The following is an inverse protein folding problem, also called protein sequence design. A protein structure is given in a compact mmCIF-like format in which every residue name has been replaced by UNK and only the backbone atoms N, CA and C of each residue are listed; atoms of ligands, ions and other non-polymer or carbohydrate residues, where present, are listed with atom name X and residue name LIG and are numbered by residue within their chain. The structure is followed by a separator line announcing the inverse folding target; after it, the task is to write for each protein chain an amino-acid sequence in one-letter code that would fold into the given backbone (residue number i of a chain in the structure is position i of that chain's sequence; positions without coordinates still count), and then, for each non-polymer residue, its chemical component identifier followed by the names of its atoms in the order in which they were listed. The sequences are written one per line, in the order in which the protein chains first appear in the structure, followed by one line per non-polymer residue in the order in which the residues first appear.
data_IF_871957409278
#
_entry.id   IF_871957409278
#
_cell.length_a   1.000
_cell.length_b   1.000
_cell.length_c   1.000
_cell.angle_alpha   90.00
_cell.angle_beta   90.00
_cell.angle_gamma   90.00
#
_symmetry.space_group_name_H-M   'P 1'
#
loop_
_entity.id
_entity.type
_entity.pdbx_description
1 polymer ?
#
# COMPACT_ATOMS: atom_id res chain seq x y z
N UNK A 1 -12.15 40.21 7.19
CA UNK A 1 -13.99 40.04 7.62
C UNK A 1 -13.68 39.25 8.94
N UNK A 2 -14.71 39.12 9.75
CA UNK A 2 -14.92 38.07 11.04
C UNK A 2 -15.71 36.96 10.72
N UNK A 3 -15.57 36.21 10.41
CA UNK A 3 -16.78 35.11 9.72
C UNK A 3 -17.74 34.63 11.28
N UNK A 4 -17.22 34.40 12.16
CA UNK A 4 -18.08 34.18 13.58
C UNK A 4 -16.97 34.50 14.97
N UNK A 5 -18.28 34.90 16.01
CA UNK A 5 -17.84 35.47 17.00
C UNK A 5 -17.66 34.18 18.29
N UNK A 6 -16.71 34.35 18.87
CA UNK A 6 -16.59 32.96 20.37
C UNK A 6 -18.00 33.17 21.21
N UNK A 7 -18.69 32.43 21.75
CA UNK A 7 -19.92 32.09 22.30
C UNK A 7 -18.93 32.67 23.83
N UNK A 8 -18.60 33.57 24.64
CA UNK A 8 -18.65 33.65 25.58
C UNK A 8 -17.56 35.24 26.30
N UNK A 9 -16.86 35.16 25.36
CA UNK A 9 -15.99 36.63 26.13
C UNK A 9 -15.40 38.09 25.03
N UNK A 10 -15.06 38.87 25.42
CA UNK A 10 -14.44 39.59 24.28
C UNK A 10 -14.61 39.56 22.41
N UNK A 11 -15.19 38.35 21.95
CA UNK A 11 -15.30 38.65 20.77
C UNK A 11 -14.30 38.49 19.88
N UNK A 12 -13.69 37.47 20.08
CA UNK A 12 -12.65 36.99 19.41
C UNK A 12 -13.10 36.58 17.99
N UNK A 13 -12.54 36.46 16.74
CA UNK A 13 -13.05 36.31 15.75
C UNK A 13 -12.32 35.07 15.02
N UNK A 14 -12.98 33.74 15.04
CA UNK A 14 -12.50 32.65 14.76
C UNK A 14 -13.01 31.81 13.40
N UNK A 15 -12.08 30.73 13.08
CA UNK A 15 -13.01 30.26 11.36
C UNK A 15 -13.95 29.31 11.68
N UNK A 16 -14.35 28.87 12.72
CA UNK A 16 -15.65 27.78 12.94
C UNK A 16 -15.15 27.81 14.74
N UNK A 17 -16.49 27.25 14.81
CA UNK A 17 -17.28 26.66 16.28
C UNK A 17 -17.41 25.26 15.93
N UNK A 18 -17.85 24.19 17.48
CA UNK A 18 -18.83 22.75 17.57
C UNK A 18 -19.73 23.36 16.82
N UNK A 19 -20.65 25.02 16.93
CA UNK A 19 -21.72 24.70 16.43
C UNK A 19 -22.27 25.13 15.32
N UNK A 20 -20.82 26.02 13.95
CA UNK A 20 -20.93 26.12 13.17
C UNK A 20 -19.82 25.59 12.00
N UNK A 21 -19.31 24.47 12.85
CA UNK A 21 -18.46 23.53 12.03
C UNK A 21 -18.99 23.31 10.64
N UNK A 22 -20.00 23.43 9.70
CA UNK A 22 -20.45 24.02 8.75
C UNK A 22 -19.97 24.98 7.73
N UNK A 23 -19.06 25.96 8.59
CA UNK A 23 -18.25 26.98 7.53
C UNK A 23 -17.23 26.46 7.28
N UNK A 24 -16.86 24.99 7.90
CA UNK A 24 -15.04 24.14 7.59
C UNK A 24 -15.69 23.41 6.03
N UNK A 25 -15.06 23.83 4.90
CA UNK A 25 -15.71 23.35 3.91
C UNK A 25 -14.31 22.81 2.58
N UNK A 26 -14.79 22.35 1.83
CA UNK A 26 -12.74 21.80 0.87
C UNK A 26 -12.18 20.88 1.74
N UNK A 27 -10.76 21.34 1.32
CA UNK A 27 -10.45 20.20 1.78
C UNK A 27 -9.88 20.71 3.40
N UNK A 28 -10.66 21.55 3.82
CA UNK A 28 -10.31 21.95 5.31
C UNK A 28 -12.21 22.12 6.08
N UNK A 29 -12.57 20.76 6.21
CA UNK A 29 -14.08 20.38 6.47
C UNK A 29 -14.25 20.12 7.92
N UNK A 30 -12.92 19.96 8.72
CA UNK A 30 -13.12 19.74 10.60
C UNK A 30 -13.16 21.08 10.80
N UNK A 31 -13.62 21.63 11.94
CA UNK A 31 -13.32 22.71 12.76
C UNK A 31 -12.78 21.71 14.60
N UNK A 32 -11.28 22.85 14.44
CA UNK A 32 -10.19 21.87 15.41
C UNK A 32 -10.61 22.24 16.73
N UNK A 33 -10.33 21.89 17.56
CA UNK A 33 -10.33 22.81 18.95
C UNK A 33 -9.92 24.25 19.07
N UNK A 34 -8.79 24.41 18.25
CA UNK A 34 -8.20 25.70 18.13
C UNK A 34 -8.78 27.15 16.90
N UNK A 35 -10.35 26.20 17.28
CA UNK A 35 -11.47 27.47 15.99
C UNK A 35 -11.50 27.55 15.03
N UNK A 36 -10.14 26.24 14.50
CA UNK A 36 -9.67 26.94 13.02
C UNK A 36 -10.13 25.58 12.10
N UNK A 37 -10.33 25.79 10.99
CA UNK A 37 -10.49 24.66 9.77
C UNK A 37 -9.39 23.61 9.74
N UNK A 38 -9.59 22.78 9.91
CA UNK A 38 -8.51 21.32 9.19
C UNK A 38 -9.09 20.15 8.54
N UNK A 39 -7.57 20.02 7.65
CA UNK A 39 -8.17 18.39 7.35
C UNK A 39 -8.49 17.60 7.91
N UNK A 40 -9.71 16.70 7.44
CA UNK A 40 -9.84 15.58 7.94
C UNK A 40 -8.51 14.52 8.37
N UNK A 41 -7.95 14.05 9.27
CA UNK A 41 -6.72 12.87 9.10
C UNK A 41 -7.51 11.64 9.45
N UNK A 42 -8.63 11.21 10.21
CA UNK A 42 -9.48 10.43 10.51
C UNK A 42 -10.81 9.78 9.64
N UNK A 43 -10.98 8.85 9.70
CA UNK A 43 -12.81 8.73 9.14
C UNK A 43 -13.75 9.40 9.62
N UNK A 44 -13.63 9.17 11.83
CA UNK A 44 -14.41 9.69 12.03
C UNK A 44 -14.36 11.31 12.30
N UNK A 45 -13.58 12.26 11.57
CA UNK A 45 -13.57 13.44 11.85
C UNK A 45 -14.65 14.33 10.95
N UNK A 46 -15.32 12.98 9.89
CA UNK A 46 -16.18 13.10 8.98
C UNK A 46 -17.44 13.02 9.27
N UNK A 47 -18.49 13.79 9.41
CA UNK A 47 -19.99 13.10 9.44
C UNK A 47 -20.48 12.24 8.48
N UNK A 48 -20.13 12.17 7.39
CA UNK A 48 -20.20 10.79 6.97
C UNK A 48 -19.04 9.70 6.87
N UNK A 49 -18.03 9.89 7.90
CA UNK A 49 -16.68 8.93 8.30
C UNK A 49 -16.27 8.77 7.20
N UNK A 50 -15.85 9.16 6.46
CA UNK A 50 -15.33 9.49 5.36
C UNK A 50 -14.41 10.40 5.04
N UNK A 51 -13.11 10.38 5.06
CA UNK A 51 -12.33 11.34 5.17
C UNK A 51 -11.49 10.35 3.49
N UNK A 52 -10.98 11.75 2.88
CA UNK A 52 -10.69 11.48 1.54
C UNK A 52 -9.36 12.22 1.40
N UNK A 53 -8.82 11.53 0.71
CA UNK A 53 -6.39 11.48 0.87
C UNK A 53 -6.49 12.75 0.53
N UNK A 54 -7.17 13.94 0.20
CA UNK A 54 -6.46 15.10 0.25
C UNK A 54 -7.73 16.20 1.51
N UNK A 55 -8.05 15.22 2.30
CA UNK A 55 -8.04 15.80 3.60
C UNK A 55 -9.72 16.53 3.42
N UNK A 56 -10.30 15.98 2.43
CA UNK A 56 -12.05 16.42 2.69
C UNK A 56 -12.89 15.37 3.21
N UNK A 57 -13.63 15.96 3.12
CA UNK A 57 -14.92 14.71 3.54
C UNK A 57 -15.67 14.77 2.13
N UNK A 58 -15.80 13.08 1.73
CA UNK A 58 -17.03 12.80 1.33
C UNK A 58 -18.76 12.94 1.62
N UNK A 59 -19.47 13.60 0.41
CA UNK A 59 -20.53 13.95 1.48
C UNK A 59 -21.43 12.31 1.08
N UNK A 60 -21.77 12.31 2.57
CA UNK A 60 -22.76 11.17 2.60
C UNK A 60 -23.52 10.54 1.94
N UNK A 61 -24.28 10.95 1.06
CA UNK A 61 -25.22 10.66 -0.26
C UNK A 61 -24.21 9.96 -1.32
N UNK A 62 -23.06 10.06 -1.38
CA UNK A 62 -22.45 9.53 -2.73
C UNK A 62 -20.99 8.80 -1.87
N UNK A 63 -21.77 8.15 -0.58
CA UNK A 63 -20.86 7.05 0.32
C UNK A 63 -21.59 5.80 0.06
N UNK A 64 -20.99 4.50 -0.15
CA UNK A 64 -22.09 3.57 -0.06
C UNK A 64 -21.33 2.91 1.37
N UNK A 65 -22.39 2.36 2.03
CA UNK A 65 -21.48 1.92 3.02
C UNK A 65 -21.58 0.18 2.98
N UNK A 66 -20.89 -0.51 3.34
CA UNK A 66 -20.59 -1.81 3.80
C UNK A 66 -19.89 -2.21 5.31
N UNK A 67 -20.68 -3.31 5.81
CA UNK A 67 -20.30 -3.81 6.73
C UNK A 67 -20.62 -5.04 6.69
N UNK A 68 -19.59 -5.85 7.21
CA UNK A 68 -19.55 -7.25 7.65
C UNK A 68 -21.12 -7.36 8.59
N UNK A 69 -21.85 -8.76 8.18
CA UNK A 69 -22.96 -9.27 8.99
C UNK A 69 -24.25 -8.34 9.17
N UNK A 70 -23.99 -6.86 8.01
CA UNK A 70 -24.94 -6.46 7.59
C UNK A 70 -26.15 -7.54 6.48
N UNK A 71 -26.83 -6.36 5.91
CA UNK A 71 -28.12 -7.39 4.72
C UNK A 71 -27.82 -6.54 3.70
N UNK A 72 -27.88 -7.73 2.82
CA UNK A 72 -27.42 -6.99 0.70
C UNK A 72 -29.01 -6.39 0.78
N UNK A 73 -30.34 -6.51 1.34
CA UNK A 73 -31.59 -5.80 0.95
C UNK A 73 -31.15 -4.15 1.73
N UNK A 74 -30.53 -4.40 2.14
CA UNK A 74 -30.48 -2.81 2.81
C UNK A 74 -29.66 -1.48 1.36
N UNK A 75 -30.08 -0.14 1.87
CA UNK A 75 -29.70 0.49 0.80
C UNK A 75 -28.15 1.36 0.66
N UNK A 76 -27.48 0.54 1.14
CA UNK A 76 -25.65 0.48 1.69
C UNK A 76 -25.88 2.05 2.04
N UNK A 77 -26.68 2.27 2.72
CA UNK A 77 -26.66 4.11 3.59
C UNK A 77 -25.89 3.89 5.17
N UNK A 78 -25.37 4.86 5.88
CA UNK A 78 -24.36 4.80 7.09
C UNK A 78 -25.51 4.25 7.96
N UNK A 79 -26.86 4.01 8.08
CA UNK A 79 -27.55 3.72 9.06
C UNK A 79 -27.99 2.06 8.36
N UNK A 80 -27.85 1.90 7.33
CA UNK A 80 -28.03 1.00 7.05
C UNK A 80 -27.22 0.64 6.17
N UNK A 81 -26.14 -0.10 6.01
CA UNK A 81 -24.95 -0.67 5.29
C UNK A 81 -25.11 -2.07 4.70
N UNK A 82 -24.59 -2.39 3.42
CA UNK A 82 -24.79 -3.81 3.04
C UNK A 82 -23.99 -4.88 3.25
N UNK A 83 -24.22 -6.23 3.18
CA UNK A 83 -23.08 -6.94 3.92
C UNK A 83 -22.14 -6.95 2.84
N UNK A 84 -21.94 -6.97 1.77
CA UNK A 84 -21.45 -7.16 0.81
C UNK A 84 -20.69 -6.36 -0.26
N UNK A 85 -19.56 -5.80 -0.40
CA UNK A 85 -18.92 -4.76 -1.16
C UNK A 85 -19.65 -5.20 -2.53
N UNK A 86 -19.59 -6.11 -3.32
CA UNK A 86 -20.67 -6.20 -4.66
C UNK A 86 -21.27 -5.62 -4.86
N UNK A 87 -22.37 -5.47 -3.49
CA UNK A 87 -23.52 -4.86 -3.74
C UNK A 87 -23.39 -3.28 -3.34
N UNK A 88 -22.22 -3.21 -2.39
CA UNK A 88 -22.13 -1.69 -2.68
C UNK A 88 -21.70 -0.95 -3.94
N UNK A 89 -20.83 -1.91 -4.63
CA UNK A 89 -20.17 -1.66 -5.78
C UNK A 89 -21.29 -1.31 -6.91
N UNK A 90 -22.48 -2.09 -6.90
CA UNK A 90 -23.71 -1.75 -7.71
C UNK A 90 -24.48 -0.52 -7.50
N UNK A 91 -24.15 -0.06 -6.38
CA UNK A 91 -24.91 1.54 -6.24
C UNK A 91 -24.20 2.57 -7.11
N UNK A 92 -23.27 2.16 -7.77
CA UNK A 92 -22.57 3.03 -8.89
C UNK A 92 -21.53 4.16 -7.72
N UNK A 93 -22.40 4.52 -6.29
CA UNK A 93 -21.67 5.21 -5.61
C UNK A 93 -20.18 5.84 -5.96
N UNK A 94 -18.99 6.67 -5.98
CA UNK A 94 -17.91 6.85 -6.21
C UNK A 94 -16.87 6.51 -5.11
N UNK A 95 -17.19 6.73 -3.40
CA UNK A 95 -16.70 6.21 -2.41
C UNK A 95 -17.30 5.09 -1.91
N UNK A 96 -16.43 3.81 -1.57
CA UNK A 96 -17.30 2.95 -0.61
C UNK A 96 -16.49 2.99 0.62
N UNK A 97 -17.25 3.07 1.56
CA UNK A 97 -17.12 3.15 3.47
C UNK A 97 -16.95 1.65 3.96
N UNK A 98 -15.69 0.80 4.13
CA UNK A 98 -16.13 -0.50 4.70
C UNK A 98 -15.86 -0.50 5.98
N UNK A 99 -16.71 -1.87 6.58
CA UNK A 99 -15.69 -1.97 7.76
C UNK A 99 -15.63 -3.36 8.18
N UNK A 100 -15.27 -4.09 9.00
CA UNK A 100 -14.96 -5.41 9.20
C UNK A 100 -14.43 -6.65 8.04
N UNK A 101 -14.87 -8.01 8.29
CA UNK A 101 -14.52 -8.57 7.61
C UNK A 101 -15.57 -9.07 5.68
N UNK A 102 -14.68 -9.08 4.90
CA UNK A 102 -15.42 -9.55 3.60
C UNK A 102 -14.68 -10.89 3.22
N UNK A 103 -15.85 -11.61 2.48
CA UNK A 103 -15.19 -12.63 1.65
C UNK A 103 -15.91 -13.04 0.20
N UNK A 104 -15.20 -12.00 -0.73
CA UNK A 104 -15.30 -11.90 -1.84
C UNK A 104 -14.49 -11.87 -3.03
N UNK A 105 -14.55 -11.60 -4.16
CA UNK A 105 -13.91 -11.27 -5.13
C UNK A 105 -14.36 -9.81 -5.98
N UNK A 106 -13.68 -8.94 -6.47
CA UNK A 106 -14.02 -7.81 -6.94
C UNK A 106 -13.72 -7.46 -8.07
N UNK A 107 -14.68 -6.96 -9.01
CA UNK A 107 -14.08 -6.86 -10.48
C UNK A 107 -14.41 -5.35 -10.20
N UNK A 108 -13.75 -4.60 -10.90
CA UNK A 108 -13.38 -3.13 -11.48
C UNK A 108 -13.34 -2.68 -12.32
N UNK A 109 -14.02 -2.30 -13.77
CA UNK A 109 -13.52 -2.42 -14.94
C UNK A 109 -14.87 -1.56 -15.46
N UNK A 110 -15.39 -1.43 -16.80
CA UNK A 110 -16.14 -0.56 -17.75
C UNK A 110 -15.82 0.93 -17.43
N UNK A 111 -14.88 1.36 -17.28
CA UNK A 111 -13.96 2.79 -17.10
C UNK A 111 -14.58 3.34 -15.67
N UNK A 112 -14.99 2.54 -14.54
CA UNK A 112 -15.94 2.70 -13.06
C UNK A 112 -14.34 3.39 -12.23
N UNK A 113 -14.27 4.59 -11.96
CA UNK A 113 -13.95 5.15 -10.69
C UNK A 113 -14.42 5.00 -9.57
N UNK A 114 -13.31 4.63 -8.39
CA UNK A 114 -14.05 3.67 -7.40
C UNK A 114 -13.22 3.92 -6.42
N UNK A 115 -13.26 4.62 -4.90
CA UNK A 115 -12.41 4.74 -3.60
C UNK A 115 -12.59 3.76 -2.76
N UNK A 116 -12.08 2.82 -2.26
CA UNK A 116 -12.55 2.14 -1.11
C UNK A 116 -11.76 2.59 -0.08
N UNK A 117 -12.62 2.96 0.85
CA UNK A 117 -11.96 3.52 2.32
C UNK A 117 -12.15 2.79 3.51
N UNK A 118 -11.38 1.85 3.59
CA UNK A 118 -11.42 0.63 4.96
C UNK A 118 -11.21 1.97 6.31
N UNK A 119 -12.19 1.05 7.19
CA UNK A 119 -11.59 1.08 8.80
C UNK A 119 -10.97 0.83 9.18
N UNK A 120 -9.93 1.22 9.89
CA UNK A 120 -8.95 -0.25 10.42
C UNK A 120 -9.25 -1.43 10.98
N UNK A 121 -8.35 -2.09 10.35
CA UNK A 121 -8.72 -3.63 10.37
C UNK A 121 -9.54 -4.41 10.03
N UNK A 122 -10.32 -3.37 8.76
CA UNK A 122 -11.17 -4.09 7.88
C UNK A 122 -10.41 -5.08 7.45
N UNK A 123 -10.80 -5.85 6.24
CA UNK A 123 -10.25 -7.41 6.01
C UNK A 123 -11.21 -8.04 4.91
N UNK A 124 -10.39 -7.93 3.25
CA UNK A 124 -11.01 -8.61 2.73
C UNK A 124 -10.29 -9.97 1.90
N UNK A 125 -10.91 -10.48 2.17
CA UNK A 125 -10.32 -12.57 1.66
C UNK A 125 -10.97 -12.40 0.23
N UNK A 126 -10.64 -13.58 -0.53
CA UNK A 126 -10.85 -13.96 -1.99
C UNK A 126 -11.93 -15.13 -2.05
N UNK A 127 -13.07 -14.55 -2.86
CA UNK A 127 -13.76 -15.68 -3.02
C UNK A 127 -13.83 -16.26 -4.45
N UNK A 128 -13.78 -17.70 -4.37
CA UNK A 128 -13.89 -18.65 -5.26
C UNK A 128 -12.78 -19.00 -6.32
N UNK A 129 -11.89 -18.75 -7.50
CA UNK A 129 -11.13 -18.53 -8.20
C UNK A 129 -10.74 -17.35 -8.91
N UNK A 130 -9.29 -17.26 -8.91
CA UNK A 130 -8.62 -16.03 -9.22
C UNK A 130 -8.62 -14.75 -8.01
N UNK A 131 -7.98 -13.09 -8.74
CA UNK A 131 -7.70 -12.25 -7.79
C UNK A 131 -9.08 -12.22 -7.16
N UNK A 132 -8.32 -11.47 -5.55
CA UNK A 132 -9.40 -11.30 -4.59
C UNK A 132 -10.20 -10.25 -5.45
N UNK A 133 -9.16 -8.95 -5.97
CA UNK A 133 -9.56 -7.47 -6.82
C UNK A 133 -8.81 -8.29 -8.21
N UNK A 134 -9.71 -7.59 -9.21
CA UNK A 134 -9.50 -7.81 -10.60
C UNK A 134 -9.60 -6.59 -11.16
N UNK A 135 -9.06 -5.65 -11.92
CA UNK A 135 -9.02 -4.48 -12.21
C UNK A 135 -8.62 -4.30 -13.91
N UNK A 136 -9.43 -4.13 -14.78
CA UNK A 136 -9.43 -3.75 -16.32
C UNK A 136 -10.46 -2.43 -16.64
N UNK A 137 -9.91 -2.80 -17.82
CA UNK A 137 -10.68 -1.71 -19.32
C UNK A 137 -10.00 -0.37 -18.91
N UNK A 138 -9.91 0.87 -20.27
CA UNK A 138 -9.52 1.86 -20.21
C UNK A 138 -10.52 2.58 -19.69
N UNK A 139 -9.63 3.47 -18.73
CA UNK A 139 -10.49 4.42 -18.06
C UNK A 139 -10.88 4.53 -16.42
N UNK A 140 -10.82 2.77 -16.59
CA UNK A 140 -11.04 2.47 -14.86
C UNK A 140 -10.26 2.99 -13.84
N UNK A 141 -10.70 3.35 -12.72
CA UNK A 141 -9.33 3.92 -11.77
C UNK A 141 -10.25 3.07 -10.52
N UNK A 142 -9.25 2.92 -9.69
CA UNK A 142 -9.17 1.78 -8.36
C UNK A 142 -8.15 2.97 -7.11
N UNK A 143 -8.96 3.47 -6.02
CA UNK A 143 -7.80 3.87 -5.10
C UNK A 143 -8.36 3.32 -3.76
N UNK A 144 -6.98 2.16 -2.88
CA UNK A 144 -7.84 1.41 -1.83
C UNK A 144 -6.46 2.23 -0.73
N UNK A 145 -7.58 2.49 0.76
CA UNK A 145 -7.06 2.87 1.89
C UNK A 145 -6.82 2.23 3.10
N UNK A 146 -6.11 1.61 3.67
CA UNK A 146 -6.07 1.33 5.12
C UNK A 146 -6.81 -0.25 4.82
N UNK A 147 -6.66 -0.74 3.76
CA UNK A 147 -7.45 -2.12 3.74
C UNK A 147 -6.63 -3.34 3.63
N UNK A 148 -7.10 -4.13 4.33
CA UNK A 148 -6.19 -5.57 4.69
C UNK A 148 -6.42 -6.70 3.60
N UNK A 149 -5.95 -6.81 2.54
CA UNK A 149 -6.06 -8.21 1.55
C UNK A 149 -5.31 -9.64 1.94
N UNK A 150 -5.87 -10.59 2.22
CA UNK A 150 -5.52 -11.54 2.33
C UNK A 150 -6.36 -12.64 2.12
N UNK A 151 -5.48 -13.96 2.14
CA UNK A 151 -5.77 -15.26 2.19
C UNK A 151 -6.38 -15.50 1.00
N UNK A 152 -6.08 -14.95 -0.58
CA UNK A 152 -7.08 -15.18 -1.96
C UNK A 152 -7.07 -16.58 -1.90
N UNK A 153 -8.31 -16.96 -2.22
CA UNK A 153 -8.15 -18.46 -2.75
C UNK A 153 -7.28 -18.93 -3.82
N UNK A 154 -6.79 -20.97 -3.87
CA UNK A 154 -6.42 -20.71 -5.15
C UNK A 154 -4.73 -20.45 -5.14
N UNK A 155 -4.04 -21.50 -4.75
CA UNK A 155 -2.37 -21.54 -5.15
C UNK A 155 -2.00 -20.83 -6.25
N UNK A 156 -2.27 -21.22 -7.56
CA UNK A 156 -2.24 -20.83 -9.06
C UNK A 156 -2.75 -19.00 -9.39
N UNK A 157 -3.64 -18.86 -9.09
CA UNK A 157 -4.40 -17.45 -9.36
C UNK A 157 -4.92 -16.52 -8.53
N UNK A 158 -4.85 -17.49 -6.91
CA UNK A 158 -4.77 -16.52 -6.31
C UNK A 158 -3.99 -15.20 -5.71
N UNK A 159 -4.54 -14.14 -6.23
CA UNK A 159 -3.63 -12.76 -6.52
C UNK A 159 -4.42 -11.72 -5.38
N UNK A 160 -3.73 -11.16 -4.64
CA UNK A 160 -4.31 -10.01 -3.97
C UNK A 160 -4.97 -8.98 -4.29
N UNK A 161 -4.05 -8.63 -5.95
CA UNK A 161 -4.48 -7.54 -6.36
C UNK A 161 -4.29 -8.03 -8.05
N UNK A 162 -4.74 -7.90 -8.83
CA UNK A 162 -4.48 -8.29 -10.05
C UNK A 162 -4.63 -7.30 -11.40
N UNK A 163 -3.96 -6.58 -12.27
CA UNK A 163 -4.69 -5.76 -13.47
C UNK A 163 -3.81 -6.94 -14.55
N UNK A 164 -4.29 -7.58 -15.44
CA UNK A 164 -3.89 -8.19 -16.02
C UNK A 164 -3.38 -7.86 -17.78
N UNK A 165 -2.40 -8.55 -18.29
CA UNK A 165 -2.16 -7.95 -19.57
C UNK A 165 -3.40 -7.80 -20.69
N UNK A 166 -3.11 -6.17 -21.28
CA UNK A 166 -4.03 -5.96 -22.05
C UNK A 166 -5.22 -5.62 -22.14
N UNK A 167 -5.25 -4.76 -20.32
CA UNK A 167 -6.64 -4.62 -19.74
C UNK A 167 -6.51 -3.17 -19.80
N UNK A 168 -6.46 -2.46 -20.94
CA UNK A 168 -6.89 -1.69 -21.23
C UNK A 168 -6.04 -0.21 -20.78
N UNK A 169 -5.50 -0.44 -19.65
CA UNK A 169 -4.51 0.56 -19.07
C UNK A 169 -4.90 1.55 -18.11
N UNK A 170 -5.65 0.87 -17.09
CA UNK A 170 -6.21 1.30 -15.84
C UNK A 170 -5.41 1.68 -14.79
N UNK A 171 -5.95 2.73 -13.85
CA UNK A 171 -4.71 3.40 -12.85
C UNK A 171 -5.72 2.63 -11.17
N UNK A 172 -4.48 2.24 -10.81
CA UNK A 172 -4.42 1.59 -9.50
C UNK A 172 -3.38 2.60 -8.53
N UNK A 173 -4.16 2.89 -7.44
CA UNK A 173 -3.79 4.24 -6.28
C UNK A 173 -4.03 2.96 -5.01
N UNK A 174 -2.51 2.41 -4.29
CA UNK A 174 -2.90 1.86 -2.78
C UNK A 174 -2.30 2.59 -2.16
N UNK A 175 -2.92 2.55 -0.72
CA UNK A 175 -1.82 3.73 0.45
C UNK A 175 -2.64 2.53 1.54
N UNK A 176 -1.02 2.28 2.89
CA UNK A 176 -1.37 1.69 3.73
C UNK A 176 -2.09 0.53 3.40
N UNK A 177 -1.70 -0.30 2.53
CA UNK A 177 -2.34 -1.73 2.30
C UNK A 177 -1.72 -2.83 3.20
N UNK A 178 -2.46 -3.90 3.22
CA UNK A 178 -1.36 -4.75 3.51
C UNK A 178 -1.90 -6.30 3.10
N UNK A 179 -0.95 -6.74 2.44
CA UNK A 179 -1.45 -7.93 1.49
C UNK A 179 -0.62 -9.01 2.08
N UNK A 180 -1.35 -10.13 2.24
CA UNK A 180 -0.81 -11.13 3.64
C UNK A 180 -1.33 -12.76 3.24
N UNK A 181 -0.51 -13.79 2.75
CA UNK A 181 -0.76 -14.76 2.34
C UNK A 181 -1.92 -15.13 0.99
N UNK A 182 -0.97 -14.33 -0.23
CA UNK A 182 -1.69 -14.57 -1.03
C UNK A 182 -0.82 -15.46 -2.14
N UNK A 183 -1.65 -16.54 -2.47
CA UNK A 183 -0.40 -17.78 -3.04
C UNK A 183 -0.20 -17.91 -4.42
N UNK A 184 -0.65 -16.47 -5.20
CA UNK A 184 -0.04 -16.42 -7.09
C UNK A 184 0.60 -14.87 -6.58
N UNK A 185 0.47 -14.53 -5.71
CA UNK A 185 1.06 -13.18 -5.26
C UNK A 185 0.43 -12.29 -4.44
N UNK A 186 1.43 -11.07 -3.95
CA UNK A 186 0.54 -10.17 -3.45
C UNK A 186 -0.09 -9.30 -4.76
N UNK A 187 0.60 -8.30 -5.21
CA UNK A 187 0.23 -7.52 -6.67
C UNK A 187 0.41 -7.85 -7.99
N UNK A 188 0.15 -7.74 -8.83
CA UNK A 188 0.10 -8.30 -10.55
C UNK A 188 -0.31 -7.16 -11.07
N UNK A 189 0.70 -6.35 -11.93
CA UNK A 189 0.52 -5.45 -13.07
C UNK A 189 0.84 -5.30 -14.16
N UNK A 190 0.04 -6.01 -14.69
CA UNK A 190 0.63 -6.30 -16.73
C UNK A 190 0.33 -5.11 -17.33
N UNK A 191 -0.57 -3.77 -16.78
CA UNK A 191 -1.06 -2.65 -17.96
C UNK A 191 -1.12 -1.60 -17.34
N UNK A 192 -0.88 -0.17 -17.68
CA UNK A 192 -2.03 0.94 -16.56
C UNK A 192 -0.98 1.27 -15.85
N UNK A 193 -1.39 1.82 -14.48
CA UNK A 193 -0.06 3.03 -13.64
C UNK A 193 -0.91 2.26 -12.09
N UNK A 194 0.19 2.44 -11.83
CA UNK A 194 0.50 1.83 -10.02
C UNK A 194 1.03 2.82 -9.64
N UNK A 195 0.16 3.29 -8.38
CA UNK A 195 0.98 4.28 -7.20
C UNK A 195 0.40 3.44 -5.96
N UNK A 196 1.78 2.60 -5.24
CA UNK A 196 1.54 1.89 -3.93
C UNK A 196 2.58 2.68 -3.23
N UNK A 197 2.16 2.94 -1.66
CA UNK A 197 2.81 3.89 -0.67
C UNK A 197 1.99 2.86 0.28
N UNK A 198 2.96 3.26 1.67
CA UNK A 198 2.96 2.97 2.67
C UNK A 198 2.38 1.56 3.00
N UNK A 199 2.57 0.75 2.20
CA UNK A 199 2.13 -0.64 2.17
C UNK A 199 2.62 -2.00 2.59
N UNK A 200 2.47 -2.92 3.40
CA UNK A 200 3.23 -4.43 3.41
C UNK A 200 2.32 -5.25 2.78
N UNK A 201 3.52 -5.95 1.80
CA UNK A 201 3.34 -7.31 1.37
C UNK A 201 4.00 -8.23 1.69
N UNK A 202 3.23 -9.16 2.70
CA UNK A 202 3.76 -10.06 3.49
C UNK A 202 3.56 -11.74 3.47
N UNK A 203 4.55 -12.33 2.98
CA UNK A 203 4.05 -14.27 3.03
C UNK A 203 2.90 -14.15 1.85
N UNK A 204 3.23 -13.75 0.48
CA UNK A 204 2.95 -14.07 -0.39
C UNK A 204 3.97 -15.12 -0.71
N UNK A 205 2.77 -16.53 -1.24
CA UNK A 205 3.56 -17.67 -1.56
C UNK A 205 4.77 -16.89 -2.83
N UNK A 206 2.89 -16.52 -4.19
CA UNK A 206 3.64 -16.27 -5.49
C UNK A 206 4.46 -15.17 -5.58
N UNK A 207 5.11 -14.84 -4.55
CA UNK A 207 5.86 -13.17 -4.80
C UNK A 207 5.18 -11.85 -3.87
N UNK A 208 6.09 -10.55 -3.93
CA UNK A 208 5.54 -9.62 -2.89
C UNK A 208 4.77 -9.26 -4.20
N UNK A 209 5.69 -8.54 -5.45
CA UNK A 209 5.09 -7.47 -6.55
C UNK A 209 5.71 -8.25 -7.79
N UNK A 210 4.89 -8.05 -8.82
CA UNK A 210 5.02 -8.34 -9.89
C UNK A 210 4.74 -6.80 -10.85
N UNK A 211 5.58 -6.12 -11.55
CA UNK A 211 5.39 -5.49 -12.70
C UNK A 211 5.96 -5.94 -14.10
N UNK A 212 5.30 -5.61 -15.06
CA UNK A 212 5.15 -6.73 -16.21
C UNK A 212 4.66 -4.91 -17.25
N UNK A 213 4.62 -5.98 -18.49
CA UNK A 213 4.03 -5.04 -20.01
C UNK A 213 5.28 -3.27 -19.79
N UNK A 214 5.18 -2.69 -21.29
CA UNK A 214 5.93 -2.20 -21.79
C UNK A 214 5.15 -0.98 -21.53
N UNK A 215 3.98 -0.90 -21.65
CA UNK A 215 3.34 0.48 -21.03
C UNK A 215 3.02 0.40 -19.77
N UNK A 216 3.46 -0.01 -19.01
CA UNK A 216 3.05 0.21 -17.56
C UNK A 216 3.62 0.94 -17.09
N UNK A 217 3.11 2.20 -15.75
CA UNK A 217 3.91 3.09 -15.45
C UNK A 217 3.79 3.15 -14.09
N UNK A 218 4.47 3.35 -12.81
CA UNK A 218 4.38 2.81 -11.60
C UNK A 218 5.10 3.96 -10.40
N UNK A 219 4.69 4.34 -9.23
CA UNK A 219 5.44 4.84 -8.51
C UNK A 219 4.88 4.26 -7.17
N UNK A 220 6.05 3.46 -6.78
CA UNK A 220 6.40 2.17 -5.45
C UNK A 220 7.39 2.96 -4.56
N UNK A 221 6.72 3.32 -3.60
CA UNK A 221 7.72 4.13 -2.58
C UNK A 221 6.73 3.84 -0.70
N UNK A 222 8.23 3.50 0.02
CA UNK A 222 7.59 3.52 1.56
C UNK A 222 6.64 2.93 1.61
N UNK A 223 6.97 1.19 0.91
CA UNK A 223 6.79 -0.20 1.25
C UNK A 223 7.81 -0.82 1.62
N UNK A 224 7.37 -2.12 2.83
CA UNK A 224 7.73 -3.29 3.32
C UNK A 224 7.30 -4.57 2.29
N UNK A 225 8.27 -5.14 1.68
CA UNK A 225 7.69 -6.04 1.02
C UNK A 225 8.87 -8.00 1.61
N UNK A 226 8.53 -8.47 2.80
CA UNK A 226 8.45 -9.37 3.41
C UNK A 226 7.91 -10.73 3.53
N UNK A 227 9.04 -11.64 3.86
CA UNK A 227 8.65 -13.19 3.79
C UNK A 227 8.00 -13.74 2.34
N UNK A 228 7.83 -13.24 1.20
CA UNK A 228 6.93 -13.41 0.10
C UNK A 228 8.21 -14.69 -0.98
N UNK A 229 7.65 -15.60 -1.48
CA UNK A 229 8.30 -16.56 -1.83
C UNK A 229 8.58 -17.30 -1.66
N UNK A 230 8.77 -17.60 -0.21
CA UNK A 230 8.75 -19.00 1.11
C UNK A 230 8.39 -20.19 0.69
N UNK A 231 9.24 -21.24 0.16
CA UNK A 231 9.36 -22.19 -0.38
C UNK A 231 8.31 -23.22 1.06
N UNK A 232 6.86 -23.08 0.32
CA UNK A 232 5.66 -24.22 0.78
C UNK A 232 6.67 -25.55 -1.22
N UNK A 233 6.94 -26.06 -1.07
CA UNK A 233 7.11 -26.87 -2.34
C UNK A 233 6.03 -27.14 -2.98
N UNK A 234 5.86 -26.42 -4.28
CA UNK A 234 7.02 -26.15 -5.36
C UNK A 234 7.61 -24.40 -4.48
N UNK A 235 8.77 -24.45 -5.15
CA UNK A 235 9.35 -22.74 -5.04
C UNK A 235 8.75 -22.01 -5.84
N UNK A 236 8.02 -20.60 -5.56
CA UNK A 236 7.83 -19.84 -5.89
C UNK A 236 8.80 -19.18 -7.05
N UNK A 237 8.33 -18.80 -8.09
CA UNK A 237 9.58 -18.14 -9.57
C UNK A 237 10.18 -16.83 -8.91
N UNK A 238 9.18 -16.02 -7.90
CA UNK A 238 9.54 -15.04 -7.63
C UNK A 238 9.09 -15.10 -6.27
N UNK A 239 10.04 -13.88 -5.50
CA UNK A 239 10.29 -13.73 -3.97
C UNK A 239 9.58 -12.33 -3.62
N UNK A 240 10.85 -11.06 -3.70
CA UNK A 240 10.03 -9.98 -3.36
C UNK A 240 9.48 -9.28 -4.45
N UNK A 241 10.24 -8.46 -5.48
CA UNK A 241 9.94 -7.92 -6.68
C UNK A 241 10.31 -8.29 -7.76
N UNK A 242 10.18 -8.14 -8.58
CA UNK A 242 10.18 -8.36 -10.00
C UNK A 242 9.39 -7.50 -10.86
N UNK A 243 10.38 -6.15 -11.85
CA UNK A 243 10.10 -5.29 -12.62
C UNK A 243 10.52 -5.81 -14.20
N UNK A 244 9.50 -6.23 -15.02
CA UNK A 244 10.52 -7.01 -15.80
C UNK A 244 10.12 -6.38 -17.38
N UNK A 245 9.28 -5.18 -17.26
CA UNK A 245 9.07 -4.18 -18.26
C UNK A 245 8.33 -2.97 -17.68
N UNK A 246 9.06 -1.53 -18.20
CA UNK A 246 8.39 -0.53 -17.84
C UNK A 246 8.25 0.85 -18.80
N UNK A 247 7.53 1.74 -18.41
CA UNK A 247 7.76 3.10 -19.21
C UNK A 247 9.00 3.61 -18.42
N UNK A 248 9.46 4.97 -18.68
CA UNK A 248 10.21 6.14 -18.43
C UNK A 248 9.33 6.59 -17.23
N UNK A 249 10.12 6.80 -16.51
CA UNK A 249 9.99 8.14 -15.32
C UNK A 249 9.19 7.12 -14.17
N UNK A 250 9.50 5.58 -14.49
CA UNK A 250 8.78 4.91 -13.45
C UNK A 250 9.73 4.79 -12.10
N UNK A 251 9.25 4.57 -10.79
CA UNK A 251 10.16 4.94 -9.51
C UNK A 251 9.75 3.80 -8.51
N UNK A 252 11.02 2.85 -7.71
CA UNK A 252 11.06 1.86 -7.16
C UNK A 252 11.98 2.75 -6.05
N UNK A 253 11.46 3.18 -4.86
CA UNK A 253 12.29 4.48 -3.97
C UNK A 253 11.47 3.85 -2.60
N UNK A 254 13.21 4.08 -1.78
CA UNK A 254 12.56 4.13 -0.22
C UNK A 254 11.70 2.58 -0.12
N UNK A 255 11.99 1.83 -0.66
CA UNK A 255 11.37 0.31 0.11
C UNK A 255 12.53 -0.11 1.09
N UNK A 256 11.46 -1.23 1.64
CA UNK A 256 12.57 -2.28 2.62
C UNK A 256 11.89 -3.77 1.72
N UNK A 257 12.85 -4.15 1.12
CA UNK A 257 12.21 -5.65 0.39
C UNK A 257 13.46 -6.57 1.37
N UNK A 258 13.02 -7.43 1.97
CA UNK A 258 13.60 -8.16 2.70
C UNK A 258 13.49 -9.85 3.60
N UNK A 259 14.50 -10.74 3.66
CA UNK A 259 13.20 -12.12 3.69
C UNK A 259 12.53 -13.09 3.27
N UNK A 260 12.95 -12.48 1.87
CA UNK A 260 11.97 -12.74 0.99
C UNK A 260 13.14 -14.41 -0.22
N UNK A 261 12.11 -15.29 -0.36
CA UNK A 261 13.17 -16.19 -1.19
C UNK A 261 12.13 -16.45 -2.29
N UNK A 262 12.95 -17.32 -3.14
CA UNK A 262 12.62 -17.47 -4.55
C UNK A 262 13.46 -18.50 -5.52
N UNK A 263 12.95 -19.61 -6.43
CA UNK A 263 13.02 -21.01 -6.69
C UNK A 263 14.64 -20.64 -8.13
N UNK A 264 14.89 -19.34 -7.66
CA UNK A 264 16.25 -18.43 -8.87
C UNK A 264 16.02 -18.21 -10.09
N UNK A 265 14.58 -18.43 -10.86
CA UNK A 265 14.33 -17.54 -11.68
C UNK A 265 14.34 -16.37 -11.88
N UNK A 266 13.82 -15.80 -10.65
CA UNK A 266 14.15 -14.04 -10.32
C UNK A 266 14.84 -14.14 -8.95
N UNK A 267 14.97 -13.38 -8.87
CA UNK A 267 16.51 -12.97 -7.48
C UNK A 267 14.77 -12.60 -6.56
N UNK A 268 15.56 -13.40 -5.24
CA UNK A 268 14.61 -13.25 -3.97
C UNK A 268 14.20 -11.68 -3.33
N UNK A 269 15.10 -10.95 -3.79
CA UNK A 269 15.44 -9.52 -3.47
C UNK A 269 14.02 -8.94 -4.66
N UNK A 270 15.36 -8.08 -5.74
CA UNK A 270 14.85 -7.05 -6.49
C UNK A 270 15.35 -7.50 -7.73
N UNK A 271 14.34 -8.41 -8.25
CA UNK A 271 14.83 -8.43 -9.93
C UNK A 271 14.01 -7.32 -11.11
N UNK A 272 14.92 -6.29 -11.72
CA UNK A 272 14.82 -5.69 -12.31
C UNK A 272 15.55 -5.88 -13.23
N UNK A 273 15.07 -5.85 -15.03
CA UNK A 273 15.26 -5.79 -16.22
C UNK A 273 14.92 -4.50 -17.33
N UNK A 274 13.85 -3.41 -16.07
CA UNK A 274 13.51 -2.73 -17.06
C UNK A 274 14.28 -1.32 -16.89
N UNK A 275 15.10 -0.98 -17.65
CA UNK A 275 16.54 -0.31 -18.14
C UNK A 275 16.00 1.29 -17.51
N UNK A 276 14.82 1.75 -17.03
CA UNK A 276 14.33 2.95 -17.19
C UNK A 276 13.68 3.36 -15.78
N UNK A 277 13.91 2.45 -14.84
CA UNK A 277 13.66 2.15 -13.48
C UNK A 277 14.53 3.17 -12.88
N UNK A 278 14.20 4.57 -11.47
CA UNK A 278 14.54 4.58 -10.60
C UNK A 278 14.12 4.28 -9.66
N UNK A 279 15.96 3.40 -8.69
CA UNK A 279 15.46 2.51 -7.98
C UNK A 279 16.29 3.06 -6.62
N UNK A 280 16.35 4.17 -6.21
CA UNK A 280 17.03 4.68 -5.18
C UNK A 280 16.46 4.75 -3.35
N UNK A 281 17.40 4.65 -2.54
CA UNK A 281 16.82 5.04 -1.46
C UNK A 281 16.41 3.78 -0.70
N UNK A 282 16.18 2.66 -1.32
CA UNK A 282 16.10 1.00 -1.09
C UNK A 282 16.86 0.59 0.03
N UNK A 283 15.97 -0.26 0.96
CA UNK A 283 16.48 -1.50 1.80
C UNK A 283 16.30 -2.66 1.27
N UNK A 284 17.88 -3.48 0.68
CA UNK A 284 17.47 -4.93 0.12
C UNK A 284 18.18 -6.35 0.97
N UNK A 285 17.45 -6.87 1.54
CA UNK A 285 18.23 -7.34 3.01
C UNK A 285 17.76 -8.67 3.01
N UNK A 286 18.74 -9.59 3.49
CA UNK A 286 18.56 -11.19 3.69
C UNK A 286 17.24 -11.76 2.42
N UNK A 287 17.47 -11.53 1.48
CA UNK A 287 16.84 -12.65 0.77
C UNK A 287 17.33 -13.34 -0.08
N UNK A 288 16.71 -14.75 0.00
CA UNK A 288 17.61 -16.13 -0.41
C UNK A 288 16.81 -16.79 -1.69
N UNK A 289 18.05 -17.72 -2.48
CA UNK A 289 17.62 -18.49 -3.39
C UNK A 289 17.93 -19.71 -2.77
N UNK A 290 17.21 -21.16 -3.25
CA UNK A 290 17.93 -22.52 -2.77
C UNK A 290 19.43 -22.49 -3.23
N UNK A 291 20.42 -22.91 -2.22
CA UNK A 291 21.33 -23.14 -2.63
C UNK A 291 21.92 -24.39 -3.47
N UNK A 292 21.09 -25.88 -4.11
CA UNK A 292 20.59 -27.02 -4.19
C UNK A 292 21.32 -28.15 -3.30
N UNK A 293 21.83 -27.72 -2.47
CA UNK A 293 22.09 -28.55 -1.21
C UNK A 293 20.86 -28.99 -0.16
N UNK A 294 20.03 -28.11 -0.49
CA UNK A 294 18.45 -28.05 0.53
C UNK A 294 18.76 -26.92 1.67
N UNK A 295 19.77 -25.74 1.27
CA UNK A 295 19.83 -24.39 1.99
C UNK A 295 19.47 -23.36 1.71
N UNK A 296 19.86 -22.24 2.25
CA UNK A 296 19.82 -20.76 1.30
C UNK A 296 20.86 -20.42 0.93
N UNK A 297 21.09 -20.26 -0.42
CA UNK A 297 22.20 -18.89 -0.83
C UNK A 297 22.01 -17.43 -0.19
N UNK A 298 22.36 -17.34 0.71
CA UNK A 298 21.99 -15.65 0.94
C UNK A 298 23.70 -14.78 0.60
N UNK A 299 23.78 -14.18 -0.61
CA UNK A 299 24.89 -13.90 -1.39
C UNK A 299 23.87 -12.30 -1.93
N UNK A 300 24.68 -11.33 -2.67
CA UNK A 300 24.73 -10.47 -3.30
C UNK A 300 23.92 -10.51 -4.51
N UNK A 301 24.05 -11.46 -5.15
CA UNK A 301 23.36 -11.82 -6.33
C UNK A 301 21.92 -12.20 -5.91
N UNK A 302 21.47 -12.69 -4.84
CA UNK A 302 20.35 -12.85 -4.48
C UNK A 302 19.11 -11.34 -4.12
N UNK A 303 20.26 -10.82 -3.50
CA UNK A 303 19.58 -9.35 -3.37
C UNK A 303 18.83 -8.70 -4.37
N UNK A 304 19.80 -8.24 -5.97
CA UNK A 304 19.59 -7.53 -6.89
C UNK A 304 20.01 -8.51 -7.83
N UNK A 305 18.98 -8.46 -9.20
CA UNK A 305 19.54 -8.90 -10.36
C UNK A 305 20.38 -8.53 -11.32
N UNK A 306 20.77 -9.25 -11.94
CA UNK A 306 22.24 -8.77 -12.84
C UNK A 306 21.67 -7.02 -13.23
N UNK A 307 22.91 -6.34 -12.86
CA UNK A 307 22.84 -4.76 -13.03
C UNK A 307 22.63 -4.46 -14.45
N UNK A 308 21.48 -4.90 -14.78
CA UNK A 308 21.16 -4.27 -16.54
C UNK A 308 19.78 -2.84 -16.44
N UNK A 309 18.91 -3.11 -15.56
CA UNK A 309 17.80 -2.91 -15.55
C UNK A 309 17.17 -1.27 -15.07
N UNK A 310 17.11 -1.26 -13.46
CA UNK A 310 17.17 -0.50 -12.46
C UNK A 310 18.64 0.62 -12.15
N UNK A 311 18.46 1.25 -12.02
CA UNK A 311 19.26 2.52 -12.14
C UNK A 311 19.03 2.83 -9.77
N UNK A 312 19.72 1.78 -9.06
CA UNK A 312 20.06 1.63 -8.28
C UNK A 312 20.15 3.02 -7.02
N UNK A 313 20.94 4.21 -7.42
CA UNK A 313 21.27 4.78 -7.12
C UNK A 313 22.05 4.84 -5.41
N UNK A 314 21.60 5.24 -4.57
CA UNK A 314 22.09 4.75 -2.74
C UNK A 314 21.44 3.93 -2.31
N UNK A 315 20.68 3.14 -2.78
CA UNK A 315 20.22 1.82 -2.45
C UNK A 315 20.85 0.79 -1.72
N UNK A 316 20.57 0.52 -0.46
CA UNK A 316 21.53 -0.56 0.14
C UNK A 316 21.28 -2.33 -0.19
N UNK A 317 22.01 -2.72 -0.33
CA UNK A 317 21.43 -4.22 -0.47
C UNK A 317 22.71 -5.22 -0.43
N UNK A 318 22.50 -5.69 0.92
CA UNK A 318 23.56 -6.87 1.81
C UNK A 318 22.62 -8.09 2.30
N UNK A 319 23.23 -9.16 1.48
CA UNK A 319 23.28 -10.63 2.02
C UNK A 319 22.83 -10.86 3.34
N UNK A 320 23.72 -10.35 4.11
CA UNK A 320 23.48 -10.65 5.63
C UNK A 320 24.53 -9.60 6.06
N UNK A 321 23.70 -9.46 8.06
CA UNK A 321 24.29 -8.82 8.60
C UNK A 321 24.68 -10.13 9.61
N UNK A 322 25.52 -10.04 10.70
CA UNK A 322 25.91 -10.90 11.66
C UNK A 322 24.68 -10.69 13.05
N UNK A 323 23.80 -9.65 12.78
CA UNK A 323 23.04 -8.90 14.11
C UNK A 323 22.16 -8.39 13.68
N UNK A 324 21.26 -8.38 12.61
CA UNK A 324 19.59 -7.81 12.45
C UNK A 324 19.95 -6.25 12.16
N UNK A 325 19.69 -5.47 11.07
CA UNK A 325 19.95 -4.42 10.37
C UNK A 325 19.25 -3.09 11.60
N UNK A 326 18.91 -3.19 12.88
CA UNK A 326 18.65 -2.63 13.86
C UNK A 326 16.74 -2.47 13.70
N UNK A 327 15.99 -3.33 12.96
CA UNK A 327 14.58 -3.67 13.27
C UNK A 327 14.14 -4.41 14.08
N UNK A 328 12.69 -3.61 14.97
CA UNK A 328 12.49 -3.55 16.68
C UNK A 328 12.44 -5.28 16.32
N UNK A 329 11.25 -6.09 15.46
CA UNK A 329 11.36 -7.16 15.59
C UNK A 329 10.88 -8.02 14.02
N UNK A 330 12.07 -8.20 13.12
CA UNK A 330 11.93 -8.83 11.86
C UNK A 330 11.58 -10.49 11.66
N UNK A 331 11.91 -11.08 12.82
CA UNK A 331 11.30 -12.80 12.58
C UNK A 331 10.30 -12.90 13.59
N UNK A 332 9.69 -12.31 14.84
CA UNK A 332 8.69 -12.47 15.58
C UNK A 332 7.57 -11.85 15.29
N UNK A 333 6.81 -12.94 15.42
CA UNK A 333 5.18 -12.38 15.44
C UNK A 333 4.96 -11.33 16.80
N UNK A 334 4.26 -10.21 16.58
CA UNK A 334 3.99 -9.21 15.42
C UNK A 334 5.69 -9.16 14.56
N UNK A 335 5.34 -9.27 13.10
CA UNK A 335 6.54 -8.01 12.94
C UNK A 335 7.01 -6.77 12.33
N UNK A 336 7.73 -6.45 12.53
CA UNK A 336 8.06 -5.15 12.74
C UNK A 336 9.45 -5.26 12.41
N UNK A 337 9.44 -4.00 11.21
CA UNK A 337 10.31 -3.90 10.77
C UNK A 337 10.98 -1.77 10.90
N UNK A 338 10.39 -1.66 11.65
CA UNK A 338 10.56 -0.26 12.31
C UNK A 338 11.92 -0.19 12.35
N UNK A 339 12.82 0.94 11.85
CA UNK A 339 14.05 1.37 12.67
C UNK A 339 14.16 1.64 14.07
N UNK A 340 15.66 1.12 14.69
CA UNK A 340 15.61 1.64 16.17
C UNK A 340 17.23 2.05 16.82
N UNK A 341 17.46 2.29 17.06
CA UNK A 341 18.45 3.21 18.01
C UNK A 341 19.71 2.51 17.58
N UNK A 342 19.38 0.97 17.74
CA UNK A 342 20.81 -0.03 17.15
C UNK A 342 21.18 0.30 15.46
N UNK A 343 19.99 0.79 14.77
CA UNK A 343 20.25 0.66 12.71
C UNK A 343 21.45 1.46 12.89
N UNK A 344 22.17 1.11 12.07
CA UNK A 344 23.42 0.87 11.71
C UNK A 344 23.36 2.92 10.96
N UNK A 345 24.42 3.36 11.01
CA UNK A 345 24.72 4.77 10.27
C UNK A 345 24.78 4.53 8.71
N UNK A 346 24.92 3.22 8.29
CA UNK A 346 24.84 3.16 6.98
C UNK A 346 23.57 2.92 6.39
N UNK A 347 22.28 2.60 7.07
CA UNK A 347 20.97 3.08 7.34
C UNK A 347 20.43 4.33 7.67
N UNK A 348 20.78 4.81 8.51
CA UNK A 348 20.48 6.28 9.06
C UNK A 348 20.83 6.74 8.12
N UNK A 349 20.32 8.14 8.35
CA UNK A 349 20.97 9.21 7.74
C UNK A 349 21.62 9.44 6.53
N UNK A 350 21.38 7.87 5.61
CA UNK A 350 22.13 7.38 4.24
C UNK A 350 21.51 7.69 3.17
N UNK A 351 20.07 8.03 3.02
CA UNK A 351 19.08 7.75 1.91
C UNK A 351 19.41 9.40 1.14
N UNK A 352 20.00 10.32 1.76
CA UNK A 352 20.01 11.93 1.34
C UNK A 352 18.66 12.16 1.16
N UNK A 353 18.68 13.84 0.69
CA UNK A 353 17.65 14.84 0.63
C UNK A 353 16.34 14.07 0.13
N UNK A 354 15.27 14.23 1.12
CA UNK A 354 14.13 13.75 0.29
C UNK A 354 12.87 14.26 1.08
N UNK A 355 11.63 14.06 0.69
CA UNK A 355 10.13 14.20 1.59
C UNK A 355 9.27 13.50 1.50
N UNK A 356 8.22 14.37 1.99
CA UNK A 356 7.06 12.48 1.75
C UNK A 356 7.11 12.32 3.11
N UNK A 357 6.09 11.10 3.31
CA UNK A 357 6.00 10.25 4.38
C UNK A 357 6.05 8.69 4.58
N UNK A 358 6.81 8.28 5.38
CA UNK A 358 6.91 7.52 5.82
C UNK A 358 6.22 6.18 6.20
N UNK A 359 6.32 4.96 6.32
CA UNK A 359 5.51 3.61 6.12
C UNK A 359 4.30 3.62 7.41
N UNK A 360 4.59 4.39 8.31
CA UNK A 360 3.54 5.06 9.60
C UNK A 360 3.06 5.93 9.55
N UNK A 361 3.48 7.07 8.67
CA UNK A 361 2.54 8.39 8.32
C UNK A 361 4.03 9.60 9.18
N UNK A 362 5.09 9.18 9.79
CA UNK A 362 5.96 10.36 9.66
C UNK A 362 6.52 11.12 8.45
N UNK A 363 6.92 12.35 8.87
CA UNK A 363 7.61 13.34 7.96
C UNK A 363 8.92 13.32 7.78
N UNK A 364 9.36 13.26 6.65
CA UNK A 364 10.99 12.96 6.26
C UNK A 364 11.35 14.03 5.55
N UNK A 365 12.93 14.25 5.97
CA UNK A 365 13.17 13.37 6.90
C UNK A 365 13.02 13.55 8.70
N UNK A 366 13.27 12.52 9.51
CA UNK A 366 13.29 12.92 10.82
C UNK A 366 15.09 13.12 11.32
N UNK A 367 15.40 13.04 10.26
CA UNK A 367 17.04 13.53 10.91
C UNK A 367 17.32 14.51 9.73
N UNK A 368 19.10 14.42 9.80
CA UNK A 368 20.01 15.31 8.93
C UNK A 368 19.82 14.47 7.49
N UNK A 369 19.34 13.63 7.10
CA UNK A 369 18.67 13.03 6.04
C UNK A 369 17.48 12.18 5.92
N UNK A 370 16.92 11.41 5.02
CA UNK A 370 16.20 10.08 4.86
C UNK A 370 17.16 9.07 5.17
N UNK A 371 16.35 8.37 6.01
CA UNK A 371 16.98 6.53 6.39
C UNK A 371 16.68 6.03 4.85
N UNK A 372 17.43 5.02 4.69
CA UNK A 372 16.92 4.01 3.52
C UNK A 372 15.81 2.90 4.39
N UNK A 373 15.31 2.45 3.15
CA UNK A 373 13.90 2.15 3.35
C UNK A 373 13.24 2.72 3.48
N UNK A 374 11.73 1.77 4.14
CA UNK A 374 10.67 2.35 4.09
C UNK A 374 10.12 3.09 5.51
N UNK A 375 10.89 3.34 6.48
CA UNK A 375 11.06 3.95 7.50
C UNK A 375 11.95 4.63 7.84
N UNK A 376 11.60 6.01 8.56
CA UNK A 376 12.47 6.79 9.46
C UNK A 376 12.27 6.41 10.99
N UNK A 377 13.82 6.13 11.71
CA UNK A 377 14.09 6.43 12.76
C UNK A 377 13.95 7.40 13.50
N UNK A 378 12.61 7.48 14.34
CA UNK A 378 12.60 8.68 14.92
C UNK A 378 12.85 8.32 16.98
N UNK A 379 14.09 9.08 17.51
CA UNK A 379 14.20 8.70 18.64
C UNK A 379 13.19 8.97 19.57
#
# INVERSE_FOLDING_TARGET
MCNLLEAGGAGTCVQCTAASAAACTGQTPVCGGELSCRACSVHADCASEACLADGSCAPAERVAYAAAGSSDAAPCTQLAPCASLSRALATMRPWLKLSGAFTESLLIEGGRKVTLLAEPGSRLVGAGTGATILVRDAGTSLSIRDLTIADAPNTATGYGLLVPPGGGSPSVELTAMRFINNPAGAVSIAGGSLQLTRSVLLDNLGGGLTIAGPDTTFVVTDNVMAYNGRARAPSSLLGGVAILSNTSGSRFERNTVVYNESGGVYRSGLSCSGPLVAASGNLIFHNGEPDGNGGLKLDVSTQVGPPGGCALGNSLALPTDANNLGFRSPVLPPLDFHLTSQTPALVRDAGGACTGIDLDGQARPAGAACDLGADEYVP
#
